data_IF_115633061909
#
_entry.id   IF_115633061909
#
_cell.length_a   1.000
_cell.length_b   1.000
_cell.length_c   1.000
_cell.angle_alpha   90.00
_cell.angle_beta   90.00
_cell.angle_gamma   90.00
#
_symmetry.space_group_name_H-M   'P 1'
#
loop_
_entity.id
_entity.type
_entity.pdbx_description
1 polymer ?
#
# COMPACT_ATOMS: atom_id res chain seq x y z
N UNK A 1 16.09 9.59 6.37
CA UNK A 1 14.14 9.81 5.67
C UNK A 1 13.43 9.08 6.58
N UNK A 2 13.40 8.43 6.67
CA UNK A 2 12.02 7.11 7.34
C UNK A 2 11.36 7.28 8.54
N UNK A 3 12.95 7.49 9.34
CA UNK A 3 13.35 7.63 11.12
C UNK A 3 12.31 8.96 11.70
N UNK A 4 12.08 10.05 10.69
CA UNK A 4 11.28 10.82 11.17
C UNK A 4 10.06 10.52 11.41
N UNK A 5 9.31 9.38 10.63
CA UNK A 5 7.83 8.59 10.90
C UNK A 5 8.13 8.18 12.57
N UNK A 6 9.24 7.79 13.13
CA UNK A 6 9.28 7.11 14.53
C UNK A 6 8.55 7.83 15.43
N UNK A 7 8.06 7.70 16.84
CA UNK A 7 7.38 6.70 17.06
C UNK A 7 6.57 6.05 16.17
N UNK A 8 6.35 4.82 15.44
CA UNK A 8 5.41 4.29 15.58
C UNK A 8 4.05 4.16 15.93
N UNK A 9 2.56 4.62 15.22
CA UNK A 9 1.49 4.34 16.49
C UNK A 9 0.34 3.35 16.05
N UNK A 10 -0.27 2.96 16.97
CA UNK A 10 -0.99 1.83 17.46
C UNK A 10 -2.19 2.05 16.35
N UNK A 11 -2.91 3.33 16.73
CA UNK A 11 -4.09 3.76 16.46
C UNK A 11 -4.53 4.29 15.23
N UNK A 12 -4.03 6.02 15.73
CA UNK A 12 -4.39 7.02 14.76
C UNK A 12 -3.19 7.19 14.34
N UNK A 13 -2.93 7.24 12.35
CA UNK A 13 -1.75 7.79 11.77
C UNK A 13 -1.87 9.34 12.08
N UNK A 14 -0.45 9.31 12.90
CA UNK A 14 0.28 11.31 13.50
C UNK A 14 0.85 11.56 12.44
N UNK A 15 1.85 10.85 11.89
CA UNK A 15 3.18 11.01 10.91
C UNK A 15 2.92 10.74 9.28
N UNK A 16 2.24 11.73 8.63
CA UNK A 16 2.85 11.22 7.26
C UNK A 16 3.53 11.78 6.29
N UNK A 17 4.49 10.68 5.88
CA UNK A 17 5.16 11.10 4.58
C UNK A 17 5.46 11.42 3.38
N UNK A 18 5.47 12.70 2.92
CA UNK A 18 5.47 12.46 1.42
C UNK A 18 6.10 12.81 0.25
N UNK A 19 7.27 11.86 -0.27
CA UNK A 19 8.33 11.54 -0.89
C UNK A 19 8.49 11.56 -2.26
N UNK A 20 8.77 12.64 -3.06
CA UNK A 20 8.75 12.88 -4.37
C UNK A 20 9.46 11.68 -4.88
N UNK A 21 9.56 11.21 -6.14
CA UNK A 21 10.50 10.10 -6.59
C UNK A 21 10.45 10.38 -8.24
N UNK A 22 11.71 9.47 -8.75
CA UNK A 22 11.66 9.52 -10.28
C UNK A 22 11.22 9.34 -11.03
N UNK A 23 9.63 10.06 -11.07
CA UNK A 23 8.64 9.39 -12.08
C UNK A 23 7.87 10.66 -11.53
N UNK A 24 6.28 10.89 -12.28
CA UNK A 24 5.21 11.96 -12.10
C UNK A 24 4.57 11.64 -10.84
N UNK A 25 4.79 10.55 -10.12
CA UNK A 25 4.33 9.91 -8.80
C UNK A 25 5.17 10.34 -7.32
N UNK A 26 3.84 10.84 -6.34
CA UNK A 26 5.10 11.20 -5.01
C UNK A 26 4.64 9.89 -4.19
N UNK A 27 5.49 9.37 -3.81
CA UNK A 27 4.97 8.02 -2.85
C UNK A 27 4.53 8.82 -1.15
N UNK A 28 3.84 8.36 -0.64
CA UNK A 28 2.84 8.46 0.52
C UNK A 28 3.57 7.40 1.76
N UNK A 29 4.14 7.26 2.66
CA UNK A 29 4.28 6.84 4.12
C UNK A 29 3.57 7.20 5.30
N UNK A 30 2.96 6.06 5.68
CA UNK A 30 2.48 6.84 7.52
C UNK A 30 3.49 6.17 8.64
N UNK A 31 3.12 6.70 9.73
CA UNK A 31 3.86 6.45 10.80
C UNK A 31 3.05 5.12 11.56
N UNK A 32 1.93 4.30 11.05
CA UNK A 32 1.40 3.50 11.50
C UNK A 32 1.96 2.12 11.58
N UNK A 33 1.97 1.32 12.85
CA UNK A 33 3.08 0.31 13.00
C UNK A 33 2.82 -0.79 12.32
N UNK A 34 1.42 -1.66 11.89
CA UNK A 34 1.33 -2.57 10.95
C UNK A 34 1.78 -2.87 9.65
N UNK A 35 2.20 -0.94 9.38
CA UNK A 35 2.35 -0.85 8.51
C UNK A 35 1.61 0.36 7.24
N UNK A 36 1.90 0.97 5.98
CA UNK A 36 1.29 2.53 5.61
C UNK A 36 -0.14 1.60 5.11
N UNK A 37 -1.08 1.89 5.89
CA UNK A 37 -2.38 1.28 4.58
C UNK A 37 -3.26 2.71 4.44
N UNK A 38 -2.82 2.64 2.95
CA UNK A 38 -3.05 4.10 2.47
C UNK A 38 -4.35 3.96 1.86
N UNK A 39 -5.34 3.00 1.74
CA UNK A 39 -5.96 2.39 1.03
C UNK A 39 -7.33 4.13 1.18
N UNK A 40 -7.59 4.52 2.07
CA UNK A 40 -8.55 5.38 2.76
C UNK A 40 -7.94 6.96 2.42
N UNK A 41 -7.02 7.14 2.75
CA UNK A 41 -6.43 8.78 2.29
C UNK A 41 -6.31 8.38 0.73
N UNK A 42 -5.86 7.44 0.38
CA UNK A 42 -5.46 7.37 -1.79
C UNK A 42 -6.79 7.76 -2.15
N UNK A 43 -7.70 7.10 -1.07
CA UNK A 43 -9.48 7.31 -1.97
C UNK A 43 -9.96 8.54 -2.07
N UNK A 44 -9.31 9.30 -0.64
CA UNK A 44 -10.22 9.96 -0.22
C UNK A 44 -9.32 11.77 -1.24
N UNK A 45 -7.98 11.41 -0.99
CA UNK A 45 -6.65 12.59 -2.24
C UNK A 45 -7.68 11.92 -3.50
N UNK A 46 -7.73 11.60 -3.94
CA UNK A 46 -7.93 10.70 -5.62
C UNK A 46 -9.40 12.12 -5.79
N UNK A 47 -10.17 11.13 -4.90
CA UNK A 47 -11.68 11.72 -5.53
C UNK A 47 -11.59 13.59 -5.16
N UNK A 48 -10.49 13.96 -4.19
CA UNK A 48 -10.98 15.71 -3.77
C UNK A 48 -10.02 16.30 -4.25
N UNK A 49 -8.94 15.86 -4.82
CA UNK A 49 -8.09 16.60 -5.42
C UNK A 49 -8.11 15.91 -7.24
N UNK A 50 -8.97 15.17 -7.61
CA UNK A 50 -9.28 15.07 -9.16
C UNK A 50 -7.75 14.59 -9.40
N UNK A 51 -7.11 13.55 -8.65
CA UNK A 51 -5.93 12.96 -9.19
C UNK A 51 -5.78 11.45 -9.03
N UNK A 52 -4.92 10.55 -9.84
CA UNK A 52 -4.75 9.67 -9.76
C UNK A 52 -4.29 9.28 -8.03
N UNK A 53 -4.75 8.37 -7.80
CA UNK A 53 -3.94 8.00 -6.28
C UNK A 53 -3.62 5.90 -6.80
N UNK A 54 -2.46 5.70 -6.00
CA UNK A 54 -1.81 3.68 -6.19
C UNK A 54 -1.95 3.76 -4.83
N UNK A 55 -2.22 2.55 -4.60
CA UNK A 55 -1.85 1.74 -3.49
C UNK A 55 -1.03 0.44 -3.81
N UNK A 56 -0.10 -0.21 -3.05
CA UNK A 56 0.90 -1.14 -3.43
C UNK A 56 1.03 -1.79 -2.10
N UNK A 57 0.59 -3.09 -2.41
CA UNK A 57 0.76 -3.90 -1.06
C UNK A 57 1.69 -5.44 -1.44
N UNK A 58 2.27 -5.53 -0.83
CA UNK A 58 3.91 -6.47 -0.52
C UNK A 58 4.06 -7.11 0.21
N UNK A 59 3.62 -8.09 0.69
CA UNK A 59 3.67 -8.95 2.51
C UNK A 59 3.71 -10.28 1.96
N UNK A 60 5.29 -10.06 2.18
CA UNK A 60 5.41 -12.03 1.79
C UNK A 60 4.35 -13.23 3.20
N UNK A 61 3.93 -14.07 2.36
CA UNK A 61 3.56 -15.35 3.52
C UNK A 61 4.30 -15.97 4.23
N UNK A 62 4.66 -15.74 5.36
CA UNK A 62 5.66 -15.90 6.37
C UNK A 62 4.55 -16.77 7.84
N UNK A 63 3.76 -16.90 7.60
CA UNK A 63 2.77 -17.71 8.49
C UNK A 63 3.31 -19.17 9.15
N UNK A 64 3.27 -19.71 10.09
CA UNK A 64 4.38 -20.67 10.49
C UNK A 64 2.97 -21.30 11.40
N UNK A 65 3.32 -22.70 11.27
CA UNK A 65 1.90 -23.39 12.12
C UNK A 65 2.03 -23.37 14.16
N UNK A 66 2.93 -22.75 13.97
CA UNK A 66 2.64 -21.60 15.92
C UNK A 66 1.92 -20.58 16.10
N UNK A 67 1.67 -19.94 14.94
CA UNK A 67 0.75 -18.72 14.66
C UNK A 67 1.91 -17.39 14.24
N UNK A 68 3.26 -17.56 14.31
CA UNK A 68 4.05 -16.64 14.13
C UNK A 68 4.00 -16.56 12.66
N UNK A 69 4.55 -15.22 12.84
CA UNK A 69 4.83 -14.50 10.88
C UNK A 69 3.62 -13.55 10.53
N UNK A 70 3.34 -13.67 9.39
CA UNK A 70 2.14 -13.06 8.70
C UNK A 70 1.20 -13.12 7.60
N UNK A 71 0.10 -13.10 7.36
CA UNK A 71 -0.65 -13.46 6.06
C UNK A 71 -0.45 -13.11 5.24
N UNK A 72 0.38 -13.21 3.95
CA UNK A 72 0.62 -12.70 2.50
C UNK A 72 -0.59 -12.10 2.08
N UNK A 73 -0.28 -10.68 1.32
CA UNK A 73 -0.81 -9.96 -0.06
C UNK A 73 -0.08 -9.34 -0.66
N UNK A 74 -0.78 -9.85 -1.96
CA UNK A 74 -0.42 -8.96 -3.08
C UNK A 74 -1.11 -7.91 -4.15
N UNK A 75 -1.14 -6.56 -4.02
CA UNK A 75 -2.14 -5.81 -4.26
C UNK A 75 -2.10 -4.57 -5.00
N UNK A 76 -2.81 -4.04 -6.22
CA UNK A 76 -2.53 -3.18 -6.78
C UNK A 76 -3.92 -2.29 -6.84
N UNK A 77 -4.28 -1.34 -6.33
CA UNK A 77 -5.52 -0.48 -6.45
C UNK A 77 -5.02 0.75 -6.99
N UNK A 78 -5.80 1.05 -8.20
CA UNK A 78 -5.51 2.75 -8.66
C UNK A 78 -6.82 3.17 -8.41
N UNK A 79 -6.85 4.56 -7.91
CA UNK A 79 -7.89 5.27 -7.58
C UNK A 79 -7.97 6.30 -8.23
N UNK A 80 -9.21 6.57 -8.93
CA UNK A 80 -9.60 8.16 -9.56
C UNK A 80 -10.21 9.26 -8.94
N UNK A 81 -10.55 10.02 -9.82
CA UNK A 81 -11.73 11.03 -9.45
C UNK A 81 -12.65 10.32 -9.26
N UNK A 82 -14.09 11.09 -8.24
CA UNK A 82 -15.49 10.24 -8.56
C UNK A 82 -15.59 10.51 -9.79
N UNK A 83 -16.43 9.57 -10.32
CA UNK A 83 -17.38 9.04 -11.11
C UNK A 83 -18.46 9.07 -10.32
N UNK A 84 -19.51 10.01 -11.53
CA UNK A 84 -21.08 9.97 -11.24
C UNK A 84 -21.90 8.92 -10.88
N UNK A 85 -22.70 8.20 -10.40
CA UNK A 85 -23.73 6.98 -10.16
C UNK A 85 -22.55 5.70 -9.90
N UNK A 86 -20.84 6.05 -8.89
CA UNK A 86 -20.39 4.91 -8.22
C UNK A 86 -20.23 5.02 -7.06
N UNK A 87 -20.44 3.86 -6.44
CA UNK A 87 -20.08 4.32 -4.99
C UNK A 87 -18.46 4.14 -4.35
N UNK A 88 -17.67 3.85 -5.89
CA UNK A 88 -16.45 3.61 -5.19
C UNK A 88 -15.80 4.27 -6.31
N UNK A 89 -14.45 4.94 -5.80
CA UNK A 89 -13.41 5.33 -6.96
C UNK A 89 -12.47 4.67 -7.73
N UNK A 90 -12.64 3.44 -8.02
CA UNK A 90 -11.07 2.41 -8.15
C UNK A 90 -11.59 2.68 -9.68
N UNK A 91 -10.48 2.61 -10.13
CA UNK A 91 -10.13 2.54 -11.94
C UNK A 91 -9.77 1.34 -12.26
N UNK A 92 -8.46 0.36 -11.17
CA UNK A 92 -8.58 -0.77 -11.14
C UNK A 92 -7.89 -1.34 -9.71
N UNK A 93 -8.83 -2.34 -9.62
CA UNK A 93 -8.05 -3.11 -7.75
C UNK A 93 -7.84 -4.25 -8.43
N UNK A 94 -7.12 -4.94 -8.12
CA UNK A 94 -6.36 -6.43 -8.74
C UNK A 94 -5.70 -6.52 -6.96
N UNK A 95 -5.74 -7.92 -6.94
CA UNK A 95 -5.39 -8.36 -5.45
C UNK A 95 -5.18 -9.74 -5.18
N UNK A 96 -4.06 -10.65 -4.62
CA UNK A 96 -4.08 -11.78 -4.16
C UNK A 96 -4.14 -11.81 -2.31
N UNK A 97 -4.74 -12.14 -1.84
CA UNK A 97 -4.26 -11.82 -0.12
C UNK A 97 -4.89 -13.26 0.66
N UNK A 98 -3.92 -13.77 1.39
CA UNK A 98 -4.18 -14.69 2.45
C UNK A 98 -5.01 -14.10 3.98
N UNK A 99 -6.46 -14.24 3.77
CA UNK A 99 -7.55 -14.09 4.62
C UNK A 99 -8.18 -15.35 5.60
N UNK A 100 -7.30 -14.84 7.13
CA UNK A 100 -7.35 -16.24 8.02
C UNK A 100 -7.43 -17.84 7.23
N UNK A 101 -5.75 -17.67 6.64
CA UNK A 101 -4.92 -19.36 6.10
C UNK A 101 -5.85 -19.14 4.79
N UNK A 102 -7.08 -18.20 4.01
CA UNK A 102 -7.57 -18.92 2.72
C UNK A 102 -7.10 -17.94 1.87
N UNK A 103 -6.47 -18.07 0.59
CA UNK A 103 -6.19 -16.98 -0.15
C UNK A 103 -7.43 -17.08 -0.82
N UNK A 104 -7.73 -15.76 -1.42
CA UNK A 104 -8.53 -14.82 -1.72
C UNK A 104 -8.04 -14.02 -3.35
N UNK A 105 -8.43 -14.01 -4.35
CA UNK A 105 -8.45 -13.39 -5.52
C UNK A 105 -9.28 -12.23 -5.79
N UNK A 106 -9.07 -11.03 -6.01
CA UNK A 106 -10.15 -9.96 -6.21
C UNK A 106 -9.71 -8.89 -7.30
N UNK A 107 -10.73 -8.59 -8.39
CA UNK A 107 -10.34 -8.05 -9.23
C UNK A 107 -11.48 -6.66 -9.69
N UNK A 108 -11.16 -6.05 -10.06
CA UNK A 108 -12.50 -4.88 -10.62
C UNK A 108 -11.76 -3.89 -11.28
N UNK A 109 -12.87 -3.48 -12.41
CA UNK A 109 -12.81 -2.14 -12.86
C UNK A 109 -11.41 -2.81 -14.43
N UNK A 110 -11.64 -2.09 -15.44
CA UNK A 110 -11.14 -2.91 -16.86
C UNK A 110 -9.85 -2.78 -17.07
N UNK A 111 -8.78 -3.96 -17.44
CA UNK A 111 -7.75 -4.99 -16.97
C UNK A 111 -6.89 -3.64 -18.06
N UNK A 112 -5.56 -3.54 -17.77
CA UNK A 112 -4.48 -2.71 -18.15
C UNK A 112 -4.01 -3.32 -19.64
N UNK A 113 -3.25 -2.71 -20.33
CA UNK A 113 -2.90 -3.66 -21.68
C UNK A 113 -2.21 -4.45 -21.71
N UNK A 114 -1.07 -4.19 -20.43
CA UNK A 114 -0.25 -4.97 -19.60
C UNK A 114 -0.40 -6.09 -18.74
N UNK A 115 -1.21 -6.10 -18.32
CA UNK A 115 -2.08 -7.24 -17.63
C UNK A 115 -1.76 -8.59 -18.20
N UNK A 116 -1.38 -9.76 -17.10
CA UNK A 116 -1.52 -11.02 -17.87
C UNK A 116 -2.53 -11.98 -17.43
N UNK A 117 -4.12 -10.97 -18.02
CA UNK A 117 -5.04 -11.80 -17.39
C UNK A 117 -5.04 -13.19 -17.62
N UNK A 118 -4.54 -13.68 -18.41
CA UNK A 118 -4.72 -15.40 -18.74
C UNK A 118 -4.15 -15.79 -17.35
N UNK A 119 -3.18 -15.31 -16.25
CA UNK A 119 -3.33 -15.92 -14.89
C UNK A 119 -3.74 -15.62 -14.24
N UNK A 120 -5.06 -14.72 -13.91
CA UNK A 120 -5.84 -14.80 -13.19
C UNK A 120 -6.89 -15.87 -13.11
N UNK A 121 -6.38 -16.82 -13.90
CA UNK A 121 -7.47 -18.38 -13.98
C UNK A 121 -6.30 -19.24 -13.47
N UNK A 122 -5.61 -18.98 -13.10
CA UNK A 122 -4.93 -20.15 -12.40
C UNK A 122 -5.26 -21.10 -11.20
N UNK A 123 -5.21 -22.32 -11.51
CA UNK A 123 -5.90 -23.31 -10.27
C UNK A 123 -5.39 -22.49 -8.71
N UNK A 124 -3.95 -22.48 -8.51
CA UNK A 124 -3.84 -21.68 -6.64
C UNK A 124 -4.02 -20.58 -6.83
N UNK A 125 -4.84 -19.82 -6.17
CA UNK A 125 -5.61 -18.27 -6.23
C UNK A 125 -4.53 -17.60 -5.68
N UNK A 126 -2.95 -18.12 -4.67
CA UNK A 126 -1.86 -17.01 -4.76
C UNK A 126 -1.13 -16.83 -6.32
N UNK A 127 -1.42 -17.73 -7.09
CA UNK A 127 -0.34 -17.56 -8.21
C UNK A 127 -0.98 -16.65 -9.31
N UNK A 128 -2.24 -16.41 -9.23
CA UNK A 128 -3.04 -15.89 -10.33
C UNK A 128 -2.65 -13.59 -10.29
N UNK A 129 -2.16 -13.23 -9.03
CA UNK A 129 -1.10 -11.90 -8.72
C UNK A 129 -0.23 -12.33 -8.12
N UNK A 130 0.88 -12.28 -8.67
CA UNK A 130 2.14 -12.84 -7.93
C UNK A 130 3.20 -11.24 -7.49
N UNK A 131 4.16 -11.43 -6.59
CA UNK A 131 4.71 -10.13 -6.54
C UNK A 131 5.59 -9.67 -7.49
N UNK A 132 5.82 -10.83 -8.24
CA UNK A 132 6.83 -10.27 -9.56
C UNK A 132 5.71 -9.64 -10.84
N UNK A 133 4.67 -9.83 -10.92
CA UNK A 133 3.20 -9.84 -12.09
C UNK A 133 3.30 -8.45 -11.09
N UNK A 134 3.14 -8.09 -9.90
CA UNK A 134 3.10 -6.82 -9.29
C UNK A 134 4.36 -5.67 -9.47
N UNK A 135 5.54 -6.34 -9.72
CA UNK A 135 6.09 -5.34 -10.57
C UNK A 135 6.68 -4.84 -11.73
N UNK A 136 6.23 -6.36 -12.23
CA UNK A 136 6.15 -5.63 -13.55
C UNK A 136 4.72 -4.80 -14.00
N UNK A 137 3.70 -4.83 -13.66
CA UNK A 137 3.17 -3.69 -13.36
C UNK A 137 3.20 -2.28 -12.83
N UNK A 138 3.94 -2.83 -12.31
CA UNK A 138 4.18 -1.03 -11.76
C UNK A 138 5.49 -0.67 -12.60
N UNK A 139 6.27 -1.51 -13.13
CA UNK A 139 7.02 -0.98 -14.64
C UNK A 139 6.73 -0.36 -15.43
N UNK A 140 5.33 -1.00 -16.12
CA UNK A 140 4.69 -0.29 -16.92
C UNK A 140 3.96 0.52 -16.45
N UNK A 141 3.58 1.28 -15.32
CA UNK A 141 3.25 2.74 -14.44
C UNK A 141 4.50 3.70 -14.68
N UNK A 142 5.70 3.08 -14.93
CA UNK A 142 6.94 3.88 -14.45
C UNK A 142 7.29 4.06 -13.14
N UNK A 143 6.95 2.89 -12.74
CA UNK A 143 7.11 2.97 -10.67
C UNK A 143 8.18 1.66 -10.14
N UNK A 144 9.02 2.07 -9.61
CA UNK A 144 10.04 1.29 -9.23
C UNK A 144 9.64 1.32 -7.49
N UNK A 145 8.83 1.40 -6.93
CA UNK A 145 8.75 1.24 -5.17
C UNK A 145 9.78 0.48 -4.59
N UNK A 146 9.97 -0.56 -4.76
CA UNK A 146 11.12 -1.53 -4.23
C UNK A 146 12.36 -0.96 -4.12
N UNK A 147 12.91 -0.32 -5.22
CA UNK A 147 13.89 0.36 -5.42
C UNK A 147 14.77 1.42 -4.72
N UNK A 148 15.67 1.81 -3.78
CA UNK A 148 15.56 3.06 -3.03
C UNK A 148 15.79 4.11 -3.59
N UNK A 149 16.88 4.27 -5.09
CA UNK A 149 17.40 5.06 -5.86
C UNK A 149 15.78 5.58 -6.25
N UNK A 150 14.51 4.98 -6.28
CA UNK A 150 13.97 5.60 -7.01
C UNK A 150 13.27 7.05 -6.09
N UNK A 151 13.06 6.80 -5.01
CA UNK A 151 12.94 8.01 -4.25
C UNK A 151 14.25 9.26 -4.12
N UNK A 152 13.65 10.43 -3.74
CA UNK A 152 14.56 11.92 -3.61
C UNK A 152 15.23 11.52 -5.09
N UNK A 153 14.83 12.57 -5.90
CA UNK A 153 15.63 13.14 -7.02
C UNK A 153 16.56 14.64 -6.25
N UNK A 154 17.76 14.41 -6.69
CA UNK A 154 18.32 15.36 -6.60
C UNK A 154 17.94 16.68 -6.42
N UNK A 155 18.24 17.46 -4.98
CA UNK A 155 17.52 18.73 -5.11
C UNK A 155 15.66 18.72 -4.91
N UNK A 156 15.40 17.42 -4.61
CA UNK A 156 13.99 17.61 -4.08
C UNK A 156 14.22 17.25 -2.60
N UNK A 157 13.18 17.59 -1.68
CA UNK A 157 12.99 17.13 -0.66
C UNK A 157 11.30 16.75 -0.07
N UNK A 158 11.89 15.51 1.27
CA UNK A 158 10.07 14.87 1.40
C UNK A 158 9.40 15.84 2.28
N UNK A 159 8.14 15.68 2.42
CA UNK A 159 7.35 16.76 3.33
C UNK A 159 6.65 15.86 4.71
N UNK A 160 6.76 16.13 5.55
CA UNK A 160 6.70 15.52 6.70
C UNK A 160 5.35 16.64 7.52
N UNK A 161 3.86 15.89 7.25
CA UNK A 161 3.06 16.01 7.69
C UNK A 161 2.31 15.61 9.06
N UNK A 162 2.51 16.61 9.97
CA UNK A 162 2.17 15.48 11.52
C UNK A 162 1.13 16.62 11.64
N UNK A 163 -0.06 15.80 12.27
CA UNK A 163 -0.86 15.98 12.87
C UNK A 163 -1.14 16.56 14.36
N UNK A 164 -1.29 18.03 14.65
CA UNK A 164 -1.19 18.53 15.57
C UNK A 164 -2.51 18.27 16.34
N UNK A 165 -2.96 17.77 17.74
CA UNK A 165 -4.08 17.69 18.36
C UNK A 165 -5.23 17.91 18.30
N UNK A 166 -6.57 18.25 18.30
CA UNK A 166 -6.94 17.01 19.27
C UNK A 166 -6.76 15.41 19.04
N UNK A 167 -6.02 14.57 19.59
CA UNK A 167 -6.48 13.00 19.09
C UNK A 167 -7.59 12.42 19.15
N UNK A 168 -8.03 11.85 18.86
CA UNK A 168 -9.63 10.94 19.42
C UNK A 168 -9.03 10.03 20.34
N UNK A 169 -7.70 9.20 20.26
CA UNK A 169 -7.09 8.54 20.81
C UNK A 169 -6.23 8.19 21.05
N UNK A 170 -5.44 8.29 22.28
CA UNK A 170 -4.01 7.96 22.69
C UNK A 170 -3.68 6.78 22.63
N UNK A 171 -3.43 6.14 21.19
CA UNK A 171 -2.47 5.02 21.59
C UNK A 171 -0.95 4.91 21.62
N UNK A 172 -1.30 3.59 21.96
CA UNK A 172 0.34 3.08 22.51
C UNK A 172 1.23 3.08 20.85
N UNK A 173 2.27 3.79 21.53
CA UNK A 173 3.73 4.20 20.48
C UNK A 173 4.48 2.72 20.25
N UNK A 174 5.28 2.73 19.31
CA UNK A 174 6.10 1.33 19.09
C UNK A 174 7.15 1.91 18.56
N UNK A 175 8.76 1.60 19.05
CA UNK A 175 9.61 1.46 18.52
C UNK A 175 9.77 0.66 17.28
N UNK A 176 10.33 0.47 16.05
CA UNK A 176 10.44 -0.26 15.10
C UNK A 176 11.23 -1.71 15.21
N UNK A 177 11.41 -2.28 16.15
CA UNK A 177 12.01 -3.48 16.91
C UNK A 177 11.23 -4.03 17.17
N UNK A 178 10.03 -3.46 18.30
CA UNK A 178 8.73 -3.80 18.71
C UNK A 178 7.65 -3.92 17.43
N UNK A 179 7.87 -3.13 16.63
CA UNK A 179 6.87 -3.82 15.49
C UNK A 179 7.21 -4.55 14.93
N UNK A 180 8.83 -5.19 14.93
CA UNK A 180 8.76 -6.22 14.09
C UNK A 180 9.01 -7.49 14.83
N UNK A 181 9.00 -7.50 16.23
CA UNK A 181 8.79 -8.40 16.85
C UNK A 181 7.21 -8.77 17.71
N UNK A 182 6.41 -7.93 16.95
CA UNK A 182 4.94 -7.73 17.14
C UNK A 182 4.31 -8.47 16.27
N UNK A 183 4.13 -10.32 16.99
CA UNK A 183 2.62 -10.85 15.84
C UNK A 183 1.71 -10.01 15.79
N UNK A 184 1.42 -9.80 14.25
CA UNK A 184 0.47 -9.52 13.56
C UNK A 184 -0.33 -10.72 13.46
N UNK A 185 -1.77 -10.21 14.15
CA UNK A 185 -2.50 -11.93 14.60
C UNK A 185 -3.65 -11.38 13.40
#
# INVERSE_FOLDING_TARGET
MLSRLLPLSGEETQRRLFIPTHSAWTAYVSNQWTGTDAASPMSTMARRLSIRGLRVVAVPHTLRKDGSGRYGAVMLEMYGPKQPGKLTNYVRALGASNDGGRWVFDESGEPFAFEQVEKYQERRVRDRFTFEMLKDYLRHLGLSPFEEDFYLPPGTNAWLVQKTGPFTTVGREYTLEEARATRVL
#
